data_IF_554535480416
#
_entry.id   IF_554535480416
#
_cell.length_a   1.000
_cell.length_b   1.000
_cell.length_c   1.000
_cell.angle_alpha   90.00
_cell.angle_beta   90.00
_cell.angle_gamma   90.00
#
_symmetry.space_group_name_H-M   'P 1'
#
loop_
_entity.id
_entity.type
_entity.pdbx_description
1 polymer ?
#
# COMPACT_ATOMS: atom_id res chain seq x y z
N UNK A 1 21.96 17.52 -4.10
CA UNK A 1 20.31 17.15 -3.87
C UNK A 1 20.71 16.01 -3.47
N UNK A 2 20.75 15.46 -2.35
CA UNK A 2 21.06 13.76 -2.03
C UNK A 2 19.43 13.00 -2.41
N UNK A 3 20.07 12.03 -3.37
CA UNK A 3 18.82 11.28 -3.85
C UNK A 3 18.07 10.59 -2.52
N UNK A 4 16.50 10.15 -2.42
CA UNK A 4 15.26 10.48 -1.68
C UNK A 4 15.70 9.30 -0.71
N UNK A 5 16.37 8.43 -2.07
CA UNK A 5 16.64 7.20 -0.77
C UNK A 5 17.62 7.00 -0.22
N UNK A 6 18.91 7.84 -0.33
CA UNK A 6 19.65 8.33 0.76
C UNK A 6 19.11 8.55 1.84
N UNK A 7 18.40 9.49 1.73
CA UNK A 7 17.44 10.03 3.38
C UNK A 7 16.61 8.86 4.20
N UNK A 8 15.87 7.84 3.08
CA UNK A 8 15.22 6.72 4.07
C UNK A 8 15.90 5.60 4.13
N UNK A 9 17.46 5.28 3.65
CA UNK A 9 18.41 4.73 3.71
C UNK A 9 19.08 5.31 5.23
N UNK A 10 19.36 6.55 5.46
CA UNK A 10 20.23 6.81 6.54
C UNK A 10 19.57 6.80 7.72
N UNK A 11 17.64 7.19 7.38
CA UNK A 11 17.22 7.12 8.60
C UNK A 11 17.11 5.20 9.02
N UNK A 12 17.10 4.77 8.31
CA UNK A 12 16.94 3.18 8.52
C UNK A 12 18.56 2.40 8.20
N UNK A 13 19.70 3.39 8.58
CA UNK A 13 20.80 2.71 8.95
C UNK A 13 21.79 2.35 7.49
N UNK A 14 20.76 2.29 6.39
CA UNK A 14 21.26 1.44 5.06
C UNK A 14 20.23 0.69 4.35
N UNK A 15 19.62 -0.41 5.66
CA UNK A 15 18.95 -1.45 5.54
C UNK A 15 18.09 -1.57 4.20
N UNK A 16 17.35 -0.59 4.50
CA UNK A 16 16.16 -0.60 3.50
C UNK A 16 16.98 -1.01 1.42
N UNK A 17 17.74 0.38 2.14
CA UNK A 17 18.23 0.43 0.30
C UNK A 17 19.03 -0.90 -0.08
N UNK A 18 19.24 -1.89 1.17
CA UNK A 18 20.26 -3.15 0.64
C UNK A 18 19.29 -3.76 0.89
N UNK A 19 17.94 -3.83 1.14
CA UNK A 19 16.57 -5.21 0.93
C UNK A 19 16.29 -4.98 -0.55
N UNK A 20 16.01 -3.55 -1.62
CA UNK A 20 15.42 -3.17 -2.34
C UNK A 20 16.73 -3.26 -3.75
N UNK A 21 18.09 -3.22 -3.60
CA UNK A 21 18.91 -3.67 -4.32
C UNK A 21 18.98 -5.05 -4.28
N UNK A 22 19.04 -5.35 -3.15
CA UNK A 22 19.61 -7.25 -3.22
C UNK A 22 18.23 -8.30 -3.94
N UNK A 23 17.07 -7.79 -4.08
CA UNK A 23 15.77 -8.66 -4.24
C UNK A 23 16.21 -8.30 -6.03
N UNK A 24 16.86 -8.30 -6.64
CA UNK A 24 17.26 -8.59 -8.05
C UNK A 24 18.30 -9.65 -8.53
N UNK A 25 18.63 -11.01 -7.39
CA UNK A 25 19.38 -11.49 -8.21
C UNK A 25 19.64 -12.74 -6.99
N UNK A 26 18.31 -12.78 -5.91
CA UNK A 26 18.56 -14.41 -5.12
C UNK A 26 17.49 -15.29 -4.88
N UNK A 27 18.05 -16.22 -3.95
CA UNK A 27 16.59 -17.53 -4.21
C UNK A 27 15.63 -16.76 -3.00
N UNK A 28 14.15 -17.36 -3.73
CA UNK A 28 12.65 -16.83 -2.73
C UNK A 28 13.40 -16.74 -1.02
N UNK A 29 13.60 -17.37 -1.22
CA UNK A 29 13.95 -17.89 0.51
C UNK A 29 14.70 -16.88 1.24
N UNK A 30 16.17 -16.37 0.15
CA UNK A 30 16.98 -15.42 0.66
C UNK A 30 15.99 -13.76 0.58
N UNK A 31 15.26 -14.03 0.06
CA UNK A 31 14.17 -12.50 -0.21
C UNK A 31 13.83 -12.46 1.25
N UNK A 32 12.70 -13.65 1.05
CA UNK A 32 12.17 -13.93 2.36
C UNK A 32 12.71 -13.52 3.52
N UNK A 33 13.84 -14.23 3.44
CA UNK A 33 14.86 -13.93 5.25
C UNK A 33 15.02 -11.92 4.88
N UNK A 34 15.83 -11.36 4.19
CA UNK A 34 15.67 -10.11 3.84
C UNK A 34 14.73 -9.26 4.23
N UNK A 35 13.76 -9.80 3.81
CA UNK A 35 12.53 -9.15 4.06
C UNK A 35 11.99 -9.40 5.24
N UNK A 36 11.88 -10.36 6.03
CA UNK A 36 12.09 -10.39 7.68
C UNK A 36 12.43 -9.73 8.36
N UNK A 37 14.05 -9.65 7.91
CA UNK A 37 14.56 -8.52 8.50
C UNK A 37 14.20 -7.32 8.65
N UNK A 38 14.01 -6.96 7.26
CA UNK A 38 13.52 -5.14 6.82
C UNK A 38 12.35 -4.95 8.02
N UNK A 39 11.18 -6.17 7.82
CA UNK A 39 10.66 -6.00 8.67
C UNK A 39 10.10 -5.67 10.33
N UNK A 40 11.31 -6.35 10.74
CA UNK A 40 12.15 -5.92 12.19
C UNK A 40 11.99 -5.31 12.33
N UNK A 41 13.07 -4.05 11.56
CA UNK A 41 13.38 -3.43 11.71
C UNK A 41 12.07 -1.70 11.44
N UNK A 42 11.44 -2.26 10.54
CA UNK A 42 10.43 -1.37 10.00
C UNK A 42 9.01 -1.24 11.37
N UNK A 43 8.66 -2.26 12.18
CA UNK A 43 7.98 -2.60 13.22
C UNK A 43 8.61 -1.53 14.54
N UNK A 44 9.90 -1.12 14.26
CA UNK A 44 10.76 -0.08 15.28
C UNK A 44 10.41 1.12 14.78
N UNK A 45 9.84 1.66 13.58
CA UNK A 45 10.12 3.05 13.48
C UNK A 45 8.39 3.73 13.66
N UNK A 46 9.11 4.74 14.28
CA UNK A 46 7.57 5.22 14.95
C UNK A 46 7.55 6.15 13.36
N UNK A 47 6.25 5.92 12.84
CA UNK A 47 5.15 6.51 12.26
C UNK A 47 5.31 7.93 12.05
N UNK A 48 6.05 8.26 10.99
CA UNK A 48 6.47 10.18 10.77
C UNK A 48 5.30 10.54 10.74
N UNK A 49 4.66 11.43 10.74
CA UNK A 49 3.60 12.16 10.48
C UNK A 49 4.07 12.92 8.84
N UNK A 50 5.04 12.90 8.57
CA UNK A 50 5.06 13.35 7.04
C UNK A 50 4.23 12.92 5.75
N UNK A 51 3.65 12.97 5.13
CA UNK A 51 2.90 12.83 4.55
C UNK A 51 3.80 12.60 3.36
N UNK A 52 5.09 13.39 2.64
CA UNK A 52 5.65 12.62 1.36
C UNK A 52 7.22 11.23 2.01
N UNK A 53 7.21 11.07 3.25
CA UNK A 53 7.66 10.11 3.93
C UNK A 53 7.11 8.50 3.76
N UNK A 54 5.45 9.05 4.36
CA UNK A 54 4.81 7.90 4.23
C UNK A 54 4.11 7.45 2.70
N UNK A 55 4.20 8.62 1.93
CA UNK A 55 3.94 7.90 0.31
C UNK A 55 4.99 7.09 -0.21
N UNK A 56 6.56 7.52 -0.16
CA UNK A 56 7.32 7.02 -0.53
C UNK A 56 7.57 5.72 0.36
N UNK A 57 7.39 5.48 1.28
CA UNK A 57 7.81 4.75 2.28
C UNK A 57 6.65 3.34 1.75
N UNK A 58 5.18 3.74 1.91
CA UNK A 58 4.15 2.56 1.00
C UNK A 58 4.20 2.33 -0.52
N UNK A 59 5.19 3.40 -1.05
CA UNK A 59 5.30 2.66 -2.72
C UNK A 59 6.58 1.73 -2.48
N UNK A 60 7.55 2.02 -1.20
CA UNK A 60 8.68 0.82 -1.33
C UNK A 60 8.08 0.00 -0.77
N UNK A 61 7.26 0.09 0.31
CA UNK A 61 6.45 -1.53 0.80
C UNK A 61 5.81 -2.52 -0.20
N UNK A 62 5.45 -1.59 -1.20
CA UNK A 62 4.14 -2.16 -2.21
C UNK A 62 5.31 -2.43 -2.81
N UNK A 63 6.30 -1.80 -3.74
CA UNK A 63 7.37 -3.17 -4.62
C UNK A 63 7.86 -4.00 -4.12
N UNK A 64 8.31 -3.82 -2.86
CA UNK A 64 9.24 -5.02 -2.06
C UNK A 64 8.45 -6.50 -1.69
N UNK A 65 6.88 -5.69 -1.02
CA UNK A 65 6.55 -7.27 0.05
C UNK A 65 5.12 -7.27 -1.38
N UNK A 66 4.88 -6.42 -2.26
CA UNK A 66 3.78 -7.67 -3.58
C UNK A 66 3.97 -8.38 -3.98
N UNK A 67 5.26 -9.42 -3.59
CA UNK A 67 5.34 -10.53 -4.07
C UNK A 67 5.63 -11.85 -2.73
N UNK A 68 5.31 -11.49 -1.76
CA UNK A 68 5.51 -11.69 -0.35
C UNK A 68 4.07 -12.40 0.59
N UNK A 69 3.17 -11.91 0.09
CA UNK A 69 1.88 -12.46 0.54
C UNK A 69 1.70 -11.53 2.05
N UNK A 70 2.47 -10.89 2.32
CA UNK A 70 2.58 -9.93 3.83
C UNK A 70 1.75 -8.53 4.07
N UNK A 71 0.40 -8.69 3.64
CA UNK A 71 -0.66 -7.49 3.51
C UNK A 71 -0.47 -6.69 4.87
N UNK A 72 0.08 -7.04 5.88
CA UNK A 72 -0.50 -6.35 7.32
C UNK A 72 0.52 -4.92 7.76
N UNK A 73 1.90 -4.54 7.02
CA UNK A 73 2.34 -3.93 6.86
C UNK A 73 1.45 -2.21 6.17
N UNK A 74 1.33 -3.00 5.01
CA UNK A 74 0.17 -2.10 3.86
C UNK A 74 -1.27 -1.55 4.81
N UNK A 75 -1.92 -2.23 5.43
CA UNK A 75 -2.53 -2.29 6.26
C UNK A 75 -2.43 -1.00 7.40
N UNK A 76 -1.35 -1.10 8.29
CA UNK A 76 -0.88 -0.07 9.27
C UNK A 76 -0.89 1.47 8.45
N UNK A 77 -0.25 1.06 6.78
CA UNK A 77 0.34 2.39 6.18
C UNK A 77 -1.06 2.91 5.71
N UNK A 78 -2.40 1.98 5.76
CA UNK A 78 -3.24 2.80 5.40
C UNK A 78 -4.36 3.09 6.56
N UNK A 79 -4.12 2.47 7.89
CA UNK A 79 -4.49 3.38 8.93
C UNK A 79 -3.87 4.57 9.25
N UNK A 80 -2.30 4.83 8.63
CA UNK A 80 -1.94 5.81 8.91
C UNK A 80 -1.70 7.04 8.13
N UNK A 81 -1.83 6.53 6.75
CA UNK A 81 -2.73 7.47 5.78
C UNK A 81 -4.06 8.40 6.32
N UNK A 82 -5.04 7.40 6.84
CA UNK A 82 -5.96 8.13 7.29
C UNK A 82 -5.76 9.61 8.62
N UNK A 83 -4.77 9.06 9.04
CA UNK A 83 -3.98 10.48 10.20
C UNK A 83 -3.53 11.76 9.61
N UNK A 84 -2.87 11.23 8.36
CA UNK A 84 -2.00 12.30 7.34
C UNK A 84 -2.94 13.01 6.60
N UNK A 85 -3.76 11.94 6.06
CA UNK A 85 -4.51 13.09 5.04
C UNK A 85 -5.80 13.19 5.49
N UNK A 86 -6.82 14.06 5.87
CA UNK A 86 -7.93 13.90 6.74
C UNK A 86 -8.84 14.14 5.79
N UNK A 87 -8.88 14.76 4.19
CA UNK A 87 -9.58 14.68 3.44
C UNK A 87 -8.92 13.25 2.66
N UNK A 88 -10.20 12.29 1.99
CA UNK A 88 -10.70 11.39 1.93
C UNK A 88 -10.60 11.41 0.60
N UNK A 89 -9.89 12.05 -0.25
CA UNK A 89 -9.79 12.16 -1.97
C UNK A 89 -8.82 12.86 -2.36
N UNK A 90 -7.94 13.45 -1.68
CA UNK A 90 -6.11 13.78 -1.93
C UNK A 90 -6.13 12.69 -2.53
N UNK A 91 -5.09 12.96 -3.92
CA UNK A 91 -4.55 11.47 -4.35
C UNK A 91 -4.00 10.95 -3.83
N UNK A 92 -2.82 11.15 -2.92
CA UNK A 92 -1.54 10.43 -1.94
C UNK A 92 -2.70 9.50 -1.32
N UNK A 93 -3.41 9.90 -0.71
CA UNK A 93 -4.58 8.85 0.68
C UNK A 93 -4.46 7.95 -0.86
N UNK A 94 -5.29 7.71 -1.54
CA UNK A 94 -6.06 6.79 -2.80
C UNK A 94 -4.89 6.14 -3.22
N UNK A 95 -3.60 6.61 -3.16
CA UNK A 95 -2.66 5.82 -4.05
C UNK A 95 -2.53 4.24 -2.90
N UNK A 96 -2.48 5.07 -1.97
CA UNK A 96 -1.78 3.72 -0.84
C UNK A 96 -3.77 3.23 -0.58
N UNK A 97 -4.45 3.48 -0.69
CA UNK A 97 -5.54 2.52 -1.01
C UNK A 97 -5.79 1.82 -2.10
N UNK A 98 -5.38 1.97 -3.32
CA UNK A 98 -4.65 1.43 -4.82
C UNK A 98 -3.49 0.61 -4.14
N UNK A 99 -2.85 1.03 -3.64
CA UNK A 99 -1.70 -0.45 -3.16
C UNK A 99 -2.57 -1.31 -2.23
N UNK A 100 -3.24 -1.06 -1.52
CA UNK A 100 -3.80 -2.09 -0.34
C UNK A 100 -4.31 -2.84 -1.13
N UNK A 101 -5.45 -2.41 -1.98
CA UNK A 101 -6.61 -3.03 -2.51
C UNK A 101 -5.63 -3.69 -3.82
N UNK A 102 -4.81 -3.61 -3.86
CA UNK A 102 -3.83 -4.63 -5.09
C UNK A 102 -3.55 -5.80 -4.70
N UNK A 103 -2.91 -5.30 -3.33
CA UNK A 103 -2.41 -6.72 -2.54
C UNK A 103 -3.12 -7.66 -2.36
N UNK A 104 -4.54 -6.76 -1.53
CA UNK A 104 -5.67 -7.71 -0.81
C UNK A 104 -6.08 -9.01 -1.89
N UNK A 105 -6.38 -8.18 -3.43
CA UNK A 105 -6.59 -9.03 -4.50
C UNK A 105 -5.41 -10.03 -4.96
N UNK A 106 -4.37 -9.49 -4.99
CA UNK A 106 -3.62 -10.45 -5.00
C UNK A 106 -2.94 -11.65 -4.28
N UNK A 107 -3.61 -11.86 -3.34
CA UNK A 107 -3.56 -12.43 -1.86
C UNK A 107 -4.99 -13.14 -0.96
N UNK A 108 -5.99 -13.15 -1.97
CA UNK A 108 -7.47 -13.23 -1.75
C UNK A 108 -7.44 -14.96 -0.96
N UNK A 109 -6.81 -15.86 -1.11
CA UNK A 109 -6.91 -16.82 -0.51
C UNK A 109 -6.88 -17.06 0.48
N UNK A 110 -5.51 -16.14 0.99
CA UNK A 110 -4.81 -15.84 2.61
C UNK A 110 -4.86 -14.15 3.19
N UNK A 111 -5.60 -13.42 2.49
CA UNK A 111 -6.13 -12.14 2.64
C UNK A 111 -7.60 -12.73 3.98
N UNK A 112 -7.20 -12.06 5.00
CA UNK A 112 -8.03 -12.01 6.28
C UNK A 112 -9.30 -11.17 6.38
N UNK A 113 -10.02 -11.52 6.44
CA UNK A 113 -11.52 -10.92 6.64
C UNK A 113 -11.32 -9.15 6.76
N UNK A 114 -10.78 -8.95 7.96
CA UNK A 114 -10.48 -7.32 8.03
C UNK A 114 -9.92 -7.11 7.26
N UNK A 115 -8.89 -7.68 6.63
CA UNK A 115 -8.58 -6.87 5.28
C UNK A 115 -9.23 -6.44 4.20
N UNK A 116 -10.14 -7.18 3.87
CA UNK A 116 -11.06 -7.05 2.97
C UNK A 116 -12.36 -6.37 3.70
N UNK A 117 -12.62 -6.26 4.83
CA UNK A 117 -13.51 -5.60 4.99
C UNK A 117 -12.63 -3.77 5.05
N UNK A 118 -11.68 -3.72 5.40
CA UNK A 118 -10.80 -2.07 4.73
C UNK A 118 -11.06 -1.63 3.80
N UNK A 119 -10.50 -2.96 3.01
CA UNK A 119 -10.69 -2.42 1.21
C UNK A 119 -12.78 -1.84 0.80
N UNK A 120 -13.60 -2.51 1.61
CA UNK A 120 -14.40 -1.88 1.19
C UNK A 120 -14.98 -0.72 1.64
N UNK A 121 -14.37 -0.66 2.84
CA UNK A 121 -14.41 0.82 3.64
C UNK A 121 -14.07 1.87 2.88
N UNK A 122 -12.59 1.31 2.20
CA UNK A 122 -11.99 1.89 1.17
C UNK A 122 -12.78 2.90 0.04
N UNK A 123 -13.30 1.77 -0.53
CA UNK A 123 -14.27 2.24 -1.14
C UNK A 123 -15.29 2.88 -1.34
N UNK A 124 -15.65 2.42 -0.33
CA UNK A 124 -17.22 3.72 0.33
C UNK A 124 -16.30 5.17 0.80
N UNK A 125 -14.97 5.17 1.30
CA UNK A 125 -15.02 6.11 1.88
C UNK A 125 -13.88 7.18 0.19
N UNK A 126 -13.79 6.60 -0.77
CA UNK A 126 -13.28 6.74 -1.80
C UNK A 126 -14.67 7.29 -3.01
N UNK A 127 -15.11 8.34 -2.63
CA UNK A 127 -15.89 9.38 -3.54
C UNK A 127 -16.02 10.18 -4.53
N UNK A 128 -16.69 10.00 -5.62
CA UNK A 128 -16.65 10.77 -6.62
C UNK A 128 -16.49 12.54 -6.05
N UNK A 129 -15.82 13.43 -6.46
CA UNK A 129 -15.88 14.91 -5.75
C UNK A 129 -16.69 15.59 -6.74
N UNK A 130 -16.86 16.71 -6.78
CA UNK A 130 -17.64 17.62 -7.83
C UNK A 130 -15.94 18.41 -8.21
N UNK A 131 -16.12 18.82 -9.63
CA UNK A 131 -15.28 19.66 -10.02
C UNK A 131 -15.32 20.72 -9.18
N UNK A 132 -13.46 21.27 -8.79
CA UNK A 132 -13.59 22.45 -7.94
C UNK A 132 -12.90 21.96 -6.71
N UNK A 133 -12.97 21.16 -5.83
CA UNK A 133 -12.56 20.79 -4.29
C UNK A 133 -10.96 20.59 -4.73
N UNK A 134 -10.78 20.25 -5.94
CA UNK A 134 -9.06 19.67 -6.06
C UNK A 134 -9.09 20.77 -7.10
N UNK A 135 -7.47 20.57 -7.78
CA UNK A 135 -6.92 21.42 -9.14
C UNK A 135 -7.17 19.99 -10.37
N UNK A 136 -7.24 20.46 -11.33
CA UNK A 136 -7.43 19.58 -12.76
C UNK A 136 -6.92 18.38 -13.13
N UNK A 137 -5.59 18.47 -12.38
CA UNK A 137 -5.09 17.13 -12.58
C UNK A 137 -5.02 16.24 -11.38
N UNK A 138 -4.86 17.28 -10.21
CA UNK A 138 -5.13 16.35 -8.98
C UNK A 138 -7.02 15.95 -9.01
N UNK A 139 -7.51 16.36 -9.40
CA UNK A 139 -8.97 15.62 -9.48
C UNK A 139 -8.46 14.77 -10.67
N UNK A 140 -8.24 14.45 -12.11
CA UNK A 140 -8.28 13.64 -12.98
C UNK A 140 -7.46 12.03 -11.90
N UNK A 141 -6.46 12.11 -11.10
CA UNK A 141 -5.76 11.77 -10.41
C UNK A 141 -6.67 10.75 -9.57
N UNK A 142 -7.33 11.57 -8.49
CA UNK A 142 -8.05 11.30 -7.60
C UNK A 142 -9.17 10.03 -8.43
N UNK A 143 -10.03 10.75 -9.60
CA UNK A 143 -10.96 10.25 -10.08
C UNK A 143 -10.86 8.60 -10.76
N UNK A 144 -9.50 8.82 -11.32
CA UNK A 144 -8.64 7.48 -11.57
C UNK A 144 -8.40 6.31 -11.08
N UNK A 145 -7.84 6.87 -9.43
CA UNK A 145 -7.66 5.81 -8.35
C UNK A 145 -8.72 5.77 -7.50
N UNK A 146 -10.26 6.27 -7.63
CA UNK A 146 -11.23 5.78 -7.03
C UNK A 146 -12.23 4.95 -8.08
N UNK A 147 -11.57 4.96 -9.19
CA UNK A 147 -12.33 3.82 -9.89
C UNK A 147 -11.66 2.34 -10.59
N UNK A 148 -10.22 2.74 -9.82
CA UNK A 148 -9.13 1.54 -9.85
C UNK A 148 -9.74 1.21 -8.63
N UNK A 149 -9.49 1.69 -7.20
CA UNK A 149 -10.15 1.17 -5.95
C UNK A 149 -11.52 0.42 -6.40
N UNK A 150 -12.53 0.55 -7.05
CA UNK A 150 -13.90 0.22 -6.83
C UNK A 150 -13.57 -1.05 -7.40
N UNK A 151 -13.14 -1.16 -9.12
CA UNK A 151 -12.89 -2.49 -10.27
C UNK A 151 -11.82 -3.50 -8.91
N UNK A 152 -11.24 -3.37 -8.55
CA UNK A 152 -9.89 -4.25 -7.61
C UNK A 152 -11.19 -4.78 -6.94
N UNK A 153 -11.63 -4.57 -5.77
CA UNK A 153 -12.54 -4.94 -5.00
C UNK A 153 -13.78 -5.69 -5.42
N UNK A 154 -14.40 -4.67 -6.53
CA UNK A 154 -15.77 -6.00 -7.24
C UNK A 154 -14.91 -7.17 -7.68
N UNK A 155 -13.82 -7.17 -8.70
CA UNK A 155 -13.09 -7.88 -8.76
C UNK A 155 -12.77 -9.36 -8.01
N UNK A 156 -12.01 -8.79 -6.69
CA UNK A 156 -11.97 -9.24 -5.40
C UNK A 156 -13.01 -10.24 -4.90
N UNK A 157 -14.17 -9.39 -4.97
CA UNK A 157 -15.07 -9.87 -4.43
C UNK A 157 -16.08 -11.20 -5.26
N UNK A 158 -16.02 -10.58 -6.12
CA UNK A 158 -16.41 -12.02 -7.33
C UNK A 158 -15.34 -12.89 -7.35
N UNK A 159 -14.35 -13.09 -7.07
CA UNK A 159 -13.39 -13.65 -7.16
C UNK A 159 -13.50 -15.03 -5.58
N UNK A 160 -13.59 -14.34 -5.22
CA UNK A 160 -13.88 -14.84 -3.60
C UNK A 160 -14.87 -15.92 -3.26
N UNK A 161 -16.03 -15.33 -4.06
CA UNK A 161 -17.60 -15.97 -4.10
C UNK A 161 -17.61 -17.05 -5.06
N UNK A 162 -16.50 -17.20 -6.00
CA UNK A 162 -16.35 -18.40 -7.05
C UNK A 162 -15.15 -19.64 -6.30
N UNK A 163 -14.47 -19.04 -5.41
CA UNK A 163 -13.57 -19.92 -4.38
C UNK A 163 -14.57 -20.20 -2.95
N UNK A 164 -15.44 -19.42 -2.50
CA UNK A 164 -16.57 -20.39 -1.66
C UNK A 164 -17.51 -21.06 -1.97
N UNK A 165 -17.38 -20.67 -3.42
CA UNK A 165 -18.58 -21.95 -3.98
C UNK A 165 -18.07 -23.05 -4.51
N UNK A 166 -16.94 -23.21 -4.58
CA UNK A 166 -15.76 -25.04 -5.11
C UNK A 166 -15.72 -25.08 -3.80
N UNK A 167 -15.69 -25.04 -2.60
CA UNK A 167 -15.69 -25.64 -1.30
C UNK A 167 -17.06 -26.58 -1.30
#
# INVERSE_FOLDING_TARGET
>A
MFSMLECICKRTEGLLCSCVTFSCSCSFEDKKDACDVCIGILENLKLVKESDWLLLYSESVYETFSRLSRCEIMYELTLAAKKVWRDKNIPDRLSLYVYFAKLCKSYLDVADEESFKMCESMAKEAKFIGKGTLEDDQWKEACYAIDEIKKIISNAQHERELINDSN
#
